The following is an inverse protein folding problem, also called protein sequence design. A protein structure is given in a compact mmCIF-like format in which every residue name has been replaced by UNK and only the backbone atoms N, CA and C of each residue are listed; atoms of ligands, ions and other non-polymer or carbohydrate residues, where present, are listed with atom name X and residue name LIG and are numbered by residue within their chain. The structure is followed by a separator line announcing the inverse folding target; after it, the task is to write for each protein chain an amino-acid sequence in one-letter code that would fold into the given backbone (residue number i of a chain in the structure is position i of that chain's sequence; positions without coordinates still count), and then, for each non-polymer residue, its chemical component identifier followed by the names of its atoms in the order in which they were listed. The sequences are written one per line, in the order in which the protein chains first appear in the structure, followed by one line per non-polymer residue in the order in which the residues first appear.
data_IF_606306781343
#
_entry.id   IF_606306781343
#
_cell.length_a   1.000
_cell.length_b   1.000
_cell.length_c   1.000
_cell.angle_alpha   90.00
_cell.angle_beta   90.00
_cell.angle_gamma   90.00
#
_symmetry.space_group_name_H-M   'P 1'
#
loop_
_entity.id
_entity.type
_entity.pdbx_description
1 polymer ?
#
# COMPACT_ATOMS: atom_id res chain seq x y z
N UNK A 1 -9.68 -13.50 9.31
CA UNK A 1 -8.57 -12.00 8.98
C UNK A 1 -7.59 -12.53 8.54
N UNK A 2 -7.11 -11.39 7.27
CA UNK A 2 -5.83 -11.91 6.38
C UNK A 2 -4.77 -11.06 7.35
N UNK A 3 -4.08 -11.42 8.04
CA UNK A 3 -2.75 -10.81 8.97
C UNK A 3 -1.58 -10.79 8.21
N UNK A 4 -1.35 -9.15 8.10
CA UNK A 4 0.02 -9.33 7.50
C UNK A 4 0.92 -7.83 7.81
N UNK A 5 2.25 -7.62 7.28
CA UNK A 5 3.15 -6.60 7.43
C UNK A 5 3.18 -6.23 5.76
N UNK A 6 3.60 -5.43 5.52
CA UNK A 6 3.93 -4.23 4.32
C UNK A 6 5.33 -3.95 4.69
N UNK A 7 6.02 -4.18 3.66
CA UNK A 7 7.49 -3.11 2.88
C UNK A 7 7.64 -3.09 1.62
N UNK A 8 8.20 -1.95 1.75
CA UNK A 8 8.00 -1.15 0.09
C UNK A 8 9.06 0.25 0.20
N UNK A 9 10.15 -0.68 -0.78
CA UNK A 9 11.29 0.15 -0.90
C UNK A 9 11.30 0.68 -2.24
N UNK A 10 11.95 1.68 -2.34
CA UNK A 10 12.32 3.38 -3.41
C UNK A 10 13.84 2.69 -3.74
N UNK A 11 13.98 2.33 -5.27
CA UNK A 11 15.30 2.05 -5.77
C UNK A 11 15.83 3.47 -6.68
N UNK A 12 16.99 3.13 -7.10
CA UNK A 12 16.98 3.60 -8.20
C UNK A 12 16.89 2.99 -9.40
N UNK A 13 16.08 3.58 -10.67
CA UNK A 13 16.08 2.83 -11.88
C UNK A 13 17.06 2.08 -12.61
N UNK A 14 18.19 2.50 -12.54
CA UNK A 14 19.09 2.32 -13.26
C UNK A 14 19.58 0.95 -12.90
N UNK A 15 19.99 0.77 -11.53
CA UNK A 15 21.05 0.20 -10.69
C UNK A 15 20.34 -0.76 -9.87
N UNK A 16 18.75 -0.46 -9.41
CA UNK A 16 18.09 -1.27 -8.34
C UNK A 16 18.22 -1.31 -7.31
N UNK A 17 19.47 -0.46 -7.14
CA UNK A 17 19.93 -0.20 -5.68
C UNK A 17 18.61 0.93 -4.73
N UNK A 18 18.45 0.16 -3.56
CA UNK A 18 17.77 0.72 -2.53
C UNK A 18 18.41 1.86 -2.31
N UNK A 19 17.55 2.76 -2.29
CA UNK A 19 17.60 4.12 -2.15
C UNK A 19 17.89 4.41 -0.63
N UNK A 20 18.84 5.20 -0.53
CA UNK A 20 18.63 5.82 0.87
C UNK A 20 18.44 7.52 1.37
N UNK A 21 18.95 7.91 0.11
CA UNK A 21 19.17 9.27 -0.41
C UNK A 21 18.59 9.29 -1.97
N UNK A 22 17.45 10.81 -2.29
CA UNK A 22 17.02 10.76 -3.31
C UNK A 22 17.56 12.40 -3.37
N UNK A 23 18.22 12.86 -4.61
CA UNK A 23 18.36 14.62 -5.02
C UNK A 23 16.68 14.88 -5.34
N UNK A 24 16.50 15.52 -5.28
CA UNK A 24 14.99 16.04 -5.33
C UNK A 24 15.26 16.96 -6.34
N UNK A 25 14.84 17.07 -7.84
CA UNK A 25 15.18 17.55 -8.82
C UNK A 25 14.35 19.47 -8.98
N UNK A 26 13.13 19.26 -7.84
CA UNK A 26 12.55 20.39 -7.92
C UNK A 26 12.82 21.62 -6.99
N UNK A 27 13.59 20.69 -6.01
CA UNK A 27 13.86 21.36 -4.61
C UNK A 27 15.82 21.64 -4.81
N UNK A 28 16.39 20.93 -5.81
CA UNK A 28 17.84 20.93 -5.46
C UNK A 28 18.47 20.57 -4.54
N UNK A 29 17.46 19.60 -3.42
CA UNK A 29 18.10 19.34 -2.13
C UNK A 29 18.11 17.75 -2.35
N UNK A 30 19.42 17.11 -1.23
CA UNK A 30 18.98 15.71 -0.78
C UNK A 30 18.42 15.57 -0.31
N UNK A 31 17.48 14.75 0.31
CA UNK A 31 16.36 14.21 1.16
C UNK A 31 16.67 12.87 1.23
N UNK A 32 16.59 12.54 2.72
CA UNK A 32 16.52 11.42 3.00
C UNK A 32 15.17 10.37 2.82
N UNK A 33 15.31 9.33 2.13
CA UNK A 33 14.25 7.99 1.30
C UNK A 33 13.45 7.65 3.08
N UNK A 34 12.01 7.59 2.41
CA UNK A 34 11.73 7.22 4.00
C UNK A 34 10.75 5.70 3.29
N UNK A 35 11.18 4.89 3.41
CA UNK A 35 10.61 3.28 2.77
C UNK A 35 9.24 3.00 3.47
N UNK A 36 8.51 2.29 2.97
CA UNK A 36 7.27 2.19 3.82
C UNK A 36 7.56 0.90 4.80
N UNK A 37 6.92 0.49 5.61
CA UNK A 37 6.85 -0.64 6.53
C UNK A 37 6.03 -0.75 7.68
N UNK A 38 4.66 -1.00 7.24
CA UNK A 38 3.35 -0.63 7.53
C UNK A 38 2.95 -2.04 8.27
N UNK A 39 2.92 -2.06 9.71
CA UNK A 39 2.86 -3.47 10.54
C UNK A 39 2.27 -2.89 12.20
N UNK A 40 0.84 -3.49 11.76
CA UNK A 40 0.13 -4.63 11.38
C UNK A 40 -0.42 -3.74 10.46
N UNK A 41 -0.50 -4.66 8.64
CA UNK A 41 -1.59 -4.20 7.85
C UNK A 41 -2.41 -5.34 7.36
N UNK A 42 -3.55 -5.47 8.00
CA UNK A 42 -4.42 -6.59 8.26
C UNK A 42 -5.86 -6.10 7.23
N UNK A 43 -6.28 -7.21 6.95
CA UNK A 43 -7.43 -7.35 5.82
C UNK A 43 -8.22 -8.26 6.68
N UNK A 44 -9.99 -8.01 6.67
CA UNK A 44 -10.97 -8.79 7.24
C UNK A 44 -11.90 -8.59 6.41
N UNK A 45 -12.05 -10.18 5.75
CA UNK A 45 -13.31 -10.71 5.46
C UNK A 45 -14.46 -10.81 5.74
N UNK A 46 -15.23 -10.16 5.54
CA UNK A 46 -16.33 -10.56 6.13
C UNK A 46 -17.78 -10.87 5.00
N UNK A 47 -19.26 -11.17 5.95
CA UNK A 47 -20.16 -11.30 4.60
C UNK A 47 -20.48 -9.83 3.76
N UNK A 48 -20.17 -8.78 3.75
CA UNK A 48 -20.29 -7.65 3.31
C UNK A 48 -18.89 -6.85 3.53
N UNK A 49 -18.98 -6.05 2.43
CA UNK A 49 -18.09 -4.80 2.26
C UNK A 49 -17.82 -3.86 3.57
N UNK A 50 -16.64 -3.65 4.30
CA UNK A 50 -16.66 -2.84 5.19
C UNK A 50 -17.18 -1.19 5.27
N UNK A 51 -18.32 -1.05 5.91
CA UNK A 51 -18.32 0.42 6.52
C UNK A 51 -17.49 1.41 5.86
N UNK A 52 -18.04 2.65 5.25
CA UNK A 52 -16.91 3.92 5.37
C UNK A 52 -16.75 4.16 6.47
N UNK A 53 -15.53 4.97 6.94
CA UNK A 53 -15.33 5.68 7.71
C UNK A 53 -16.48 6.50 7.91
N UNK A 54 -16.61 7.04 9.15
CA UNK A 54 -17.49 7.71 10.18
C UNK A 54 -16.80 9.50 10.23
N UNK A 55 -15.61 9.28 10.08
CA UNK A 55 -14.81 10.55 10.28
C UNK A 55 -15.07 11.04 10.99
N UNK A 56 -14.98 10.99 12.34
CA UNK A 56 -15.57 11.92 13.25
C UNK A 56 -16.97 12.66 14.10
N UNK A 57 -17.63 11.36 13.05
CA UNK A 57 -19.11 11.55 13.28
C UNK A 57 -19.58 12.77 12.05
N UNK A 58 -18.78 13.30 11.35
CA UNK A 58 -18.70 14.00 10.03
C UNK A 58 -19.97 13.15 8.65
N UNK A 59 -19.13 11.92 8.76
CA UNK A 59 -19.95 11.10 7.96
C UNK A 59 -20.88 10.11 8.21
N UNK A 60 -22.02 10.94 8.62
CA UNK A 60 -23.79 9.85 8.84
C UNK A 60 -24.27 9.34 8.14
N UNK A 61 -23.99 9.12 6.66
CA UNK A 61 -24.56 8.30 5.50
C UNK A 61 -24.05 6.43 6.14
N UNK A 62 -25.49 6.19 6.15
CA UNK A 62 -24.96 4.69 6.12
C UNK A 62 -25.79 3.97 5.06
N UNK A 63 -24.57 3.93 4.13
CA UNK A 63 -24.75 3.35 3.15
C UNK A 63 -25.41 1.54 3.59
N UNK A 64 -26.04 0.98 2.23
CA UNK A 64 -26.44 -0.05 2.45
C UNK A 64 -25.11 -0.88 2.84
N UNK A 65 -25.67 -2.14 3.11
CA UNK A 65 -24.20 -3.08 3.62
C UNK A 65 -24.55 -3.89 1.86
N UNK A 66 -23.55 -3.42 1.40
CA UNK A 66 -23.23 -4.39 0.17
C UNK A 66 -22.32 -5.87 0.40
N UNK A 67 -23.11 -7.18 0.10
CA UNK A 67 -22.45 -8.18 0.02
C UNK A 67 -21.31 -8.01 -0.26
N UNK A 68 -20.19 -8.84 0.32
CA UNK A 68 -18.96 -9.20 -0.14
C UNK A 68 -18.80 -10.02 -1.29
N UNK A 69 -19.29 -9.82 -2.51
CA UNK A 69 -19.15 -10.77 -3.85
C UNK A 69 -18.16 -9.71 -4.53
N UNK A 70 -17.17 -10.78 -4.94
CA UNK A 70 -15.86 -9.41 -5.93
C UNK A 70 -16.37 -9.93 -7.24
N UNK A 71 -16.19 -9.21 -8.31
CA UNK A 71 -16.30 -8.84 -9.53
C UNK A 71 -15.43 -10.02 -10.42
N UNK A 72 -15.60 -10.91 -10.60
CA UNK A 72 -14.97 -12.09 -11.10
C UNK A 72 -15.17 -12.07 -12.28
N UNK A 73 -14.54 -12.16 -13.81
CA UNK A 73 -14.91 -12.34 -14.92
C UNK A 73 -13.70 -13.82 -14.99
N UNK A 74 -14.27 -14.66 -15.94
CA UNK A 74 -13.60 -16.16 -16.66
C UNK A 74 -13.39 -15.86 -17.94
N UNK A 75 -12.34 -15.71 -18.52
CA UNK A 75 -11.89 -15.56 -19.70
C UNK A 75 -10.71 -16.99 -20.28
N UNK A 76 -11.51 -18.17 -19.94
CA UNK A 76 -11.24 -19.48 -20.77
C UNK A 76 -11.03 -19.65 -19.79
N UNK A 77 -9.06 -20.65 -19.32
CA UNK A 77 -8.57 -20.86 -18.25
C UNK A 77 -8.15 -19.90 -17.21
N UNK A 78 -8.19 -18.98 -17.66
CA UNK A 78 -8.08 -17.48 -16.62
C UNK A 78 -8.93 -17.11 -15.99
N UNK A 79 -9.37 -16.66 -14.49
CA UNK A 79 -10.00 -16.09 -13.43
C UNK A 79 -8.99 -14.26 -13.71
N UNK A 80 -10.05 -13.58 -13.78
CA UNK A 80 -10.00 -12.00 -13.70
C UNK A 80 -9.90 -11.43 -12.96
N UNK A 81 -9.90 -10.87 -11.58
CA UNK A 81 -10.45 -9.91 -10.56
C UNK A 81 -9.53 -8.36 -10.90
N UNK A 82 -11.05 -7.33 -10.51
CA UNK A 82 -10.41 -6.05 -10.36
C UNK A 82 -10.88 -5.64 -9.06
N UNK A 83 -9.82 -4.87 -7.97
CA UNK A 83 -10.18 -4.44 -7.17
C UNK A 83 -9.92 -2.02 -7.13
N UNK A 84 -11.00 -1.78 -7.04
CA UNK A 84 -10.89 -0.35 -7.19
C UNK A 84 -10.65 0.08 -5.55
N UNK A 85 -9.66 0.87 -4.98
CA UNK A 85 -9.84 1.61 -3.73
C UNK A 85 -9.60 3.49 -4.56
N UNK A 86 -10.79 3.74 -3.72
CA UNK A 86 -10.59 5.36 -4.06
C UNK A 86 -11.12 6.09 -2.75
N UNK A 87 -10.18 6.62 -2.56
CA UNK A 87 -10.26 7.44 -0.76
C UNK A 87 -9.64 8.49 -0.86
N UNK A 88 -10.93 9.19 -0.26
CA UNK A 88 -10.76 10.96 0.02
C UNK A 88 -10.66 11.12 1.74
N UNK A 89 -9.87 11.55 2.11
CA UNK A 89 -9.84 11.41 3.99
C UNK A 89 -8.95 12.80 4.45
N UNK A 90 -9.40 12.88 5.77
CA UNK A 90 -8.11 13.89 5.97
C UNK A 90 -6.80 13.20 6.51
N UNK A 91 -6.00 14.78 6.23
CA UNK A 91 -4.60 14.44 6.15
C UNK A 91 -3.73 13.94 7.66
N UNK A 92 -3.31 13.21 8.25
CA UNK A 92 -2.55 13.25 9.36
C UNK A 92 -1.37 13.95 9.34
N UNK A 93 -0.93 14.51 8.21
CA UNK A 93 0.04 15.49 7.68
C UNK A 93 -0.51 16.99 8.05
N UNK A 94 -0.75 17.33 9.13
CA UNK A 94 -1.36 18.74 8.86
C UNK A 94 -0.75 19.45 8.42
N UNK A 95 -0.99 20.48 7.49
CA UNK A 95 -0.57 21.56 6.30
C UNK A 95 0.14 22.61 7.26
N UNK A 96 -0.73 22.70 8.59
CA UNK A 96 0.10 23.67 9.55
C UNK A 96 1.31 23.12 10.20
N UNK A 97 1.55 22.07 10.45
CA UNK A 97 2.69 21.61 11.32
C UNK A 97 3.36 20.91 10.16
N UNK A 98 2.73 20.38 8.84
CA UNK A 98 4.04 19.44 7.68
C UNK A 98 3.94 20.48 7.04
N UNK A 99 4.52 21.78 6.63
CA UNK A 99 4.48 22.69 5.79
C UNK A 99 5.09 21.80 4.21
N UNK A 100 5.89 21.29 4.44
CA UNK A 100 6.91 21.02 3.32
C UNK A 100 6.31 19.67 2.79
N UNK A 101 6.14 18.17 3.81
CA UNK A 101 5.52 17.38 3.61
C UNK A 101 4.07 17.33 3.16
N UNK A 102 2.89 18.01 3.29
CA UNK A 102 1.46 17.90 3.66
C UNK A 102 1.63 18.33 2.10
N UNK A 103 0.73 17.48 1.53
CA UNK A 103 -0.15 17.64 0.20
C UNK A 103 -1.28 18.13 0.33
N UNK A 104 -1.95 19.25 1.41
CA UNK A 104 -2.76 19.76 1.97
C UNK A 104 -3.55 19.02 3.19
N UNK A 105 -5.07 19.17 3.14
CA UNK A 105 -5.74 18.89 4.79
C UNK A 105 -6.62 17.45 4.42
N UNK A 106 -6.59 17.30 2.99
CA UNK A 106 -7.17 16.25 2.61
C UNK A 106 -6.26 15.34 1.82
N UNK A 107 -5.94 13.84 1.87
CA UNK A 107 -5.38 12.92 0.75
C UNK A 107 -6.60 12.30 0.11
N UNK A 108 -6.24 12.64 -1.36
CA UNK A 108 -6.86 11.66 -2.29
C UNK A 108 -6.36 10.85 -3.03
N UNK A 109 -6.42 9.60 -2.81
CA UNK A 109 -5.76 8.13 -3.45
C UNK A 109 -6.46 7.09 -4.38
N UNK A 110 -5.73 6.52 -5.16
CA UNK A 110 -7.06 5.78 -6.11
C UNK A 110 -5.84 4.39 -5.80
N UNK A 111 -5.78 2.93 -5.52
CA UNK A 111 -5.23 2.35 -5.65
C UNK A 111 -6.09 1.20 -6.47
N UNK A 112 -5.86 0.39 -7.83
CA UNK A 112 -6.23 -0.39 -8.31
C UNK A 112 -5.40 -1.75 -9.04
N UNK A 113 -5.69 -2.58 -8.41
CA UNK A 113 -5.35 -3.85 -8.46
C UNK A 113 -5.85 -4.40 -9.42
N UNK A 114 -5.30 -5.49 -10.36
CA UNK A 114 -5.93 -6.16 -11.39
C UNK A 114 -5.32 -7.63 -11.36
N UNK A 115 -5.93 -9.01 -10.69
CA UNK A 115 -5.29 -10.29 -10.60
C UNK A 115 -5.28 -11.16 -11.76
N UNK A 116 -4.49 -11.78 -11.95
CA UNK A 116 -4.79 -13.28 -13.10
C UNK A 116 -4.98 -14.78 -12.11
N UNK A 117 -5.62 -14.71 -12.54
CA UNK A 117 -5.27 -16.49 -11.20
C UNK A 117 -6.09 -17.47 -12.76
N UNK A 118 -5.52 -18.56 -12.43
CA UNK A 118 -5.61 -19.62 -13.14
C UNK A 118 -7.01 -20.48 -12.50
N UNK A 119 -7.72 -21.04 -13.20
CA UNK A 119 -9.12 -21.17 -12.47
C UNK A 119 -9.41 -22.61 -12.06
N UNK A 120 -8.38 -23.77 -12.70
CA UNK A 120 -8.10 -24.82 -12.07
C UNK A 120 -7.40 -25.29 -10.79
N UNK A 121 -6.51 -24.09 -10.40
CA UNK A 121 -6.26 -23.50 -9.25
C UNK A 121 -6.85 -23.22 -8.62
N UNK A 122 -7.84 -22.20 -8.44
CA UNK A 122 -8.77 -21.57 -7.90
C UNK A 122 -9.70 -22.84 -7.13
N UNK A 123 -9.70 -23.51 -7.93
CA UNK A 123 -10.52 -24.82 -7.64
C UNK A 123 -10.10 -26.10 -6.42
N UNK A 124 -8.72 -25.74 -6.18
CA UNK A 124 -7.75 -26.48 -5.83
C UNK A 124 -8.24 -26.82 -4.19
N UNK A 125 -8.78 -27.68 -3.42
CA UNK A 125 -9.05 -27.04 -2.29
C UNK A 125 -7.90 -27.66 -0.76
N UNK A 126 -6.60 -28.36 -2.22
CA UNK A 126 -5.28 -28.01 -0.83
C UNK A 126 -4.58 -26.84 -1.23
N UNK A 127 -4.76 -25.65 -1.92
CA UNK A 127 -4.13 -24.81 -1.80
C UNK A 127 -4.47 -23.61 -0.82
N UNK A 128 -3.79 -23.76 0.19
CA UNK A 128 -4.22 -22.50 1.53
C UNK A 128 -3.50 -21.27 1.15
N UNK A 129 -2.66 -21.11 -0.21
CA UNK A 129 -2.80 -19.97 -0.71
C UNK A 129 -2.91 -19.84 -2.37
N UNK A 130 -3.05 -19.10 -3.00
CA UNK A 130 -3.76 -18.74 -4.37
C UNK A 130 -2.40 -18.22 -5.28
N UNK A 131 -1.84 -18.94 -6.17
CA UNK A 131 -0.42 -18.49 -7.11
C UNK A 131 -1.39 -17.67 -7.93
N UNK A 132 -0.98 -15.75 -8.07
CA UNK A 132 -1.86 -15.16 -9.25
C UNK A 132 -0.58 -14.27 -9.72
N UNK A 133 -0.88 -13.77 -10.76
CA UNK A 133 -0.17 -12.59 -11.47
C UNK A 133 -1.12 -11.70 -11.69
N UNK A 134 -0.25 -10.18 -12.04
CA UNK A 134 -1.23 -8.93 -12.34
C UNK A 134 -0.29 -7.65 -12.21
N UNK A 135 -1.20 -6.41 -12.01
CA UNK A 135 -0.69 -5.07 -11.93
C UNK A 135 -1.25 -4.88 -10.72
N UNK A 136 -0.38 -3.58 -10.04
CA UNK A 136 -0.61 -2.62 -9.11
C UNK A 136 -0.46 -1.44 -9.65
N UNK A 137 -1.75 -0.40 -9.72
CA UNK A 137 -1.91 0.89 -10.19
C UNK A 137 -2.01 1.55 -8.68
N UNK A 138 -1.31 2.51 -8.63
CA UNK A 138 -1.60 3.79 -8.00
C UNK A 138 -1.52 5.06 -8.30
N UNK A 139 -2.32 6.02 -7.75
CA UNK A 139 -2.43 7.73 -8.30
C UNK A 139 -2.42 8.14 -6.59
N UNK A 140 -1.41 8.48 -6.05
CA UNK A 140 -1.51 9.61 -4.67
C UNK A 140 -0.33 10.68 -5.18
N UNK A 141 -0.84 11.75 -4.07
CA UNK A 141 -0.05 12.87 -3.97
C UNK A 141 1.48 12.77 -3.71
N UNK A 142 2.60 13.64 -4.01
CA UNK A 142 3.85 13.30 -3.20
C UNK A 142 3.87 12.84 -2.46
N UNK A 143 4.97 12.05 -2.14
CA UNK A 143 5.41 10.95 -0.57
C UNK A 143 5.89 12.28 -0.11
N UNK A 144 5.43 12.15 1.62
CA UNK A 144 6.06 13.24 2.41
C UNK A 144 7.86 13.44 2.51
N UNK A 145 8.32 12.72 2.46
CA UNK A 145 9.69 12.43 2.85
C UNK A 145 10.61 13.03 0.91
N UNK A 146 9.57 13.20 0.19
CA UNK A 146 9.56 14.14 -0.89
C UNK A 146 10.01 15.54 -0.97
N UNK A 147 9.11 16.37 -0.08
CA UNK A 147 9.11 17.67 0.56
C UNK A 147 9.16 18.40 -0.86
N UNK A 148 7.79 18.14 -1.51
CA UNK A 148 7.23 18.33 -2.34
C UNK A 148 5.73 19.01 -1.84
N UNK A 149 5.08 19.04 -1.44
CA UNK A 149 4.02 19.42 -0.82
C UNK A 149 3.02 19.79 -1.64
N UNK A 150 2.33 20.84 -1.93
CA UNK A 150 1.22 21.37 -2.43
C UNK A 150 1.59 21.39 -4.12
N UNK A 151 3.03 21.18 -4.09
CA UNK A 151 3.59 21.66 -5.25
C UNK A 151 2.64 20.51 -6.64
N UNK A 152 2.28 21.52 -7.74
CA UNK A 152 1.36 20.90 -8.48
C UNK A 152 2.45 19.24 -9.04
N UNK A 153 0.97 18.29 -9.10
CA UNK A 153 2.00 16.81 -9.49
C UNK A 153 0.96 15.71 -8.78
N UNK A 154 1.58 14.63 -8.95
CA UNK A 154 1.42 13.72 -7.85
C UNK A 154 2.31 12.38 -8.71
N UNK A 155 2.70 11.48 -7.85
CA UNK A 155 2.81 10.02 -7.83
C UNK A 155 2.14 9.20 -8.50
N UNK A 156 2.50 8.76 -9.93
CA UNK A 156 2.02 7.50 -10.12
C UNK A 156 3.01 6.37 -10.17
N UNK A 157 2.10 4.83 -9.57
CA UNK A 157 2.95 3.60 -9.65
C UNK A 157 2.08 3.23 -10.45
N UNK A 158 3.11 2.15 -11.28
CA UNK A 158 2.68 0.98 -12.52
C UNK A 158 3.63 0.14 -12.30
N UNK A 159 3.19 -1.00 -11.50
CA UNK A 159 3.85 -2.28 -11.48
C UNK A 159 3.36 -3.52 -11.35
N UNK A 160 4.15 -4.42 -11.94
CA UNK A 160 3.42 -5.59 -11.90
C UNK A 160 3.47 -6.35 -10.55
N UNK A 161 2.63 -7.50 -9.87
CA UNK A 161 2.18 -8.35 -8.99
C UNK A 161 2.43 -9.29 -8.90
N UNK A 162 2.67 -10.47 -8.00
CA UNK A 162 2.27 -11.47 -8.23
C UNK A 162 2.50 -12.74 -6.74
N UNK A 163 2.12 -13.66 -6.36
CA UNK A 163 2.48 -14.74 -5.09
C UNK A 163 3.09 -15.57 -5.72
N UNK A 164 4.15 -16.13 -4.77
CA UNK A 164 4.74 -17.00 -5.11
C UNK A 164 5.21 -17.22 -3.29
N UNK A 165 5.52 -19.08 -3.53
CA UNK A 165 6.37 -19.09 -1.83
C UNK A 165 7.76 -19.35 -2.18
N UNK A 166 8.40 -18.35 -3.24
CA UNK A 166 10.16 -18.17 -3.73
C UNK A 166 10.11 -16.85 -3.66
N UNK A 167 10.26 -16.07 -3.29
CA UNK A 167 10.05 -14.53 -3.09
C UNK A 167 11.00 -14.10 -4.55
N UNK A 168 12.48 -14.53 -4.26
CA UNK A 168 13.07 -14.19 -5.93
C UNK A 168 12.66 -14.67 -6.96
N UNK A 169 11.52 -15.09 -7.32
CA UNK A 169 10.51 -15.14 -7.92
C UNK A 169 9.69 -13.70 -8.83
N UNK A 170 9.86 -13.18 -7.71
CA UNK A 170 8.60 -11.46 -7.84
C UNK A 170 9.55 -10.86 -7.47
N UNK A 171 10.87 -10.83 -6.85
CA UNK A 171 11.89 -9.47 -6.46
C UNK A 171 13.05 -9.88 -6.64
N UNK A 172 14.00 -8.66 -6.54
CA UNK A 172 15.21 -9.08 -7.27
C UNK A 172 16.32 -9.62 -5.60
N UNK A 173 17.12 -10.36 -6.18
CA UNK A 173 17.97 -10.45 -4.75
C UNK A 173 18.64 -9.07 -3.89
N UNK A 174 18.73 -8.09 -4.38
CA UNK A 174 19.26 -7.06 -4.17
C UNK A 174 17.89 -6.58 -2.82
N UNK A 175 17.02 -6.01 -3.42
CA UNK A 175 16.15 -5.73 -2.60
C UNK A 175 15.57 -6.93 -1.36
N UNK A 176 15.44 -7.90 -1.52
CA UNK A 176 15.89 -8.91 -0.28
C UNK A 176 16.63 -9.06 0.55
N UNK A 177 17.56 -8.90 0.48
CA UNK A 177 18.98 -8.44 0.95
C UNK A 177 19.17 -7.40 2.25
N UNK A 178 18.55 -6.49 1.33
CA UNK A 178 17.68 -4.89 2.02
C UNK A 178 17.16 -5.16 3.24
N UNK A 179 15.79 -6.28 2.29
CA UNK A 179 14.68 -6.23 3.62
C UNK A 179 15.36 -7.44 4.61
N UNK A 180 16.14 -8.22 4.43
CA UNK A 180 16.77 -9.30 5.49
C UNK A 180 17.43 -8.02 6.49
N UNK A 181 18.20 -7.37 6.27
CA UNK A 181 18.96 -6.54 6.79
C UNK A 181 18.38 -5.39 7.65
N UNK A 182 17.86 -4.96 7.04
CA UNK A 182 16.67 -3.91 7.58
C UNK A 182 15.53 -3.94 8.15
N UNK A 183 15.01 -5.08 7.70
CA UNK A 183 13.28 -5.09 8.15
C UNK A 183 13.06 -6.91 8.48
N UNK A 184 13.82 -7.68 9.55
CA UNK A 184 14.55 -9.07 9.02
C UNK A 184 12.33 -9.70 9.39
N UNK A 185 11.92 -9.16 10.47
CA UNK A 185 10.30 -9.46 11.20
C UNK A 185 9.43 -9.30 9.72
N UNK A 186 9.75 -8.64 8.21
CA UNK A 186 8.80 -8.72 7.38
C UNK A 186 8.58 -9.22 6.68
N UNK A 187 9.92 -10.80 7.02
CA UNK A 187 9.60 -12.16 6.34
C UNK A 187 8.69 -13.14 7.07
N UNK A 188 7.97 -12.62 7.94
CA UNK A 188 6.89 -13.64 8.89
C UNK A 188 5.93 -13.22 9.20
N UNK A 189 4.56 -13.71 8.86
CA UNK A 189 3.34 -13.21 9.42
C UNK A 189 3.07 -12.79 10.91
N UNK A 190 2.43 -11.52 11.46
CA UNK A 190 2.31 -11.74 12.63
C UNK A 190 1.49 -12.78 13.39
N UNK A 191 2.12 -13.02 14.56
CA UNK A 191 1.46 -13.54 15.66
C UNK A 191 -0.05 -14.02 15.62
N UNK A 192 -0.42 -12.87 16.58
CA UNK A 192 -1.60 -12.27 17.10
C UNK A 192 -2.29 -11.22 16.12
N UNK A 193 -3.33 -10.95 16.34
CA UNK A 193 -4.36 -10.51 15.94
C UNK A 193 -4.85 -10.00 16.94
N UNK A 194 -5.61 -8.62 16.95
CA UNK A 194 -6.03 -7.56 18.22
C UNK A 194 -6.99 -7.09 16.90
N UNK A 195 -8.18 -7.11 16.92
CA UNK A 195 -9.45 -6.25 16.07
C UNK A 195 -9.43 -4.85 16.67
N UNK A 196 -8.86 -4.60 17.90
CA UNK A 196 -8.62 -2.95 18.01
C UNK A 196 -7.51 -2.51 17.41
N UNK A 197 -7.08 -3.14 17.24
CA UNK A 197 -5.21 -2.52 16.75
C UNK A 197 -5.84 -1.93 15.06
N UNK A 198 -5.62 -0.43 14.84
CA UNK A 198 -6.19 -0.22 13.48
C UNK A 198 -4.64 -0.30 12.57
N UNK A 199 -5.06 -0.79 11.34
CA UNK A 199 -4.52 -0.85 10.38
C UNK A 199 -3.90 0.66 9.74
N UNK A 200 -3.19 1.11 9.97
CA UNK A 200 -2.57 2.60 9.85
C UNK A 200 -2.03 2.78 8.71
N UNK A 201 -2.47 4.02 7.65
CA UNK A 201 -1.81 4.10 6.15
C UNK A 201 -0.45 4.79 6.89
N UNK A 202 0.43 4.46 5.66
CA UNK A 202 1.83 5.05 5.53
C UNK A 202 1.85 6.54 6.14
N UNK A 203 0.80 7.30 5.96
CA UNK A 203 0.85 8.89 6.34
C UNK A 203 0.54 8.86 7.86
N UNK A 204 -0.25 8.15 8.10
CA UNK A 204 -0.20 7.84 10.08
C UNK A 204 1.48 7.24 10.50
N UNK A 205 1.64 6.35 9.68
CA UNK A 205 3.23 5.93 10.06
C UNK A 205 4.11 7.00 10.03
N UNK A 206 4.34 7.55 9.20
CA UNK A 206 5.02 8.81 8.66
C UNK A 206 4.91 10.47 9.78
N UNK A 207 3.69 10.67 10.11
CA UNK A 207 2.94 11.29 11.24
C UNK A 207 3.75 11.05 12.78
N UNK A 208 3.79 9.82 13.29
CA UNK A 208 3.96 8.95 14.31
C UNK A 208 5.74 8.69 14.19
N UNK A 209 6.43 8.75 13.04
CA UNK A 209 7.96 8.53 13.07
C UNK A 209 9.14 9.27 12.31
N UNK A 210 8.41 10.64 11.94
CA UNK A 210 9.07 11.44 11.93
C UNK A 210 8.94 12.76 12.20
N UNK A 211 9.47 13.71 11.97
CA UNK A 211 9.41 15.31 12.54
C UNK A 211 9.15 16.03 11.36
N UNK A 212 8.67 17.12 11.31
CA UNK A 212 8.47 18.20 10.46
C UNK A 212 9.71 18.79 10.03
N UNK A 213 9.99 18.66 8.14
CA UNK A 213 10.83 19.34 8.10
C UNK A 213 11.19 21.01 8.11
N UNK A 214 11.99 21.54 8.83
CA UNK A 214 12.23 22.84 9.01
C UNK A 214 12.13 23.54 7.33
#
# INVERSE_FOLDING_TARGET
AKILREVGLYTDLRSGEVLEEWHNPLTNEDVRVVHIANDPFNYVIEDYFPAPPKFGDLNKEEPPKIPFILPWQQRGDRLDLEIHVNIFYPNALDPKKWVRESAGPMVQASEIFLYHVDADKMQDPNLTTLPFSGTWNRITPWLPWMLMGQTPGHMLYVAFMGSGEDLEEVHSRQVLDYVEKHFPKYFTAPETYDPKTPSLSSLELYSLEQEPHP
#
